data_IF_129676804795
#
_entry.id   IF_129676804795
#
_cell.length_a   1.000
_cell.length_b   1.000
_cell.length_c   1.000
_cell.angle_alpha   90.00
_cell.angle_beta   90.00
_cell.angle_gamma   90.00
#
_symmetry.space_group_name_H-M   'P 1'
#
loop_
_entity.id
_entity.type
_entity.pdbx_description
1 polymer ?
#
# COMPACT_ATOMS: atom_id res chain seq x y z
N UNK A 1 -7.30 24.83 2.56
CA UNK A 1 -7.27 24.58 3.81
C UNK A 1 -6.46 26.09 4.21
N UNK A 2 -7.01 26.26 5.44
CA UNK A 2 -6.47 27.58 5.90
C UNK A 2 -5.53 27.06 7.23
N UNK A 3 -4.25 27.29 7.69
CA UNK A 3 -3.62 27.24 8.50
C UNK A 3 -3.12 28.48 9.66
N UNK A 4 -2.85 28.80 10.68
CA UNK A 4 -2.69 29.77 11.08
C UNK A 4 -1.31 29.50 11.97
N UNK A 5 -0.94 28.10 11.93
CA UNK A 5 0.29 28.23 12.58
C UNK A 5 1.01 26.52 12.02
N UNK A 6 2.52 26.17 11.93
CA UNK A 6 3.13 25.09 11.76
C UNK A 6 3.02 24.19 12.58
N UNK A 7 1.87 24.17 13.70
CA UNK A 7 1.88 23.34 14.71
C UNK A 7 0.33 23.11 13.94
N UNK A 8 -0.90 23.63 13.32
CA UNK A 8 -1.95 23.39 12.83
C UNK A 8 -1.63 22.51 11.53
N UNK A 9 -0.53 22.31 10.78
CA UNK A 9 -0.10 21.83 9.53
C UNK A 9 0.28 20.41 10.55
N UNK A 10 0.93 19.96 11.43
CA UNK A 10 1.55 18.98 11.73
C UNK A 10 0.38 18.39 12.18
N UNK A 11 -0.80 18.69 12.72
CA UNK A 11 -1.70 18.07 13.82
C UNK A 11 -2.56 17.86 12.33
N UNK A 12 -2.76 18.76 11.32
CA UNK A 12 -3.32 18.18 10.10
C UNK A 12 -3.10 16.75 9.44
N UNK A 13 -1.43 16.64 9.75
CA UNK A 13 -0.76 15.84 8.81
C UNK A 13 -0.77 14.52 9.63
N UNK A 14 -1.39 14.46 11.19
CA UNK A 14 -1.06 13.68 12.00
C UNK A 14 -2.18 12.55 11.86
N UNK A 15 -2.99 13.75 11.68
CA UNK A 15 -4.70 12.86 11.43
C UNK A 15 -4.77 12.58 9.83
N UNK A 16 -4.35 12.50 9.13
CA UNK A 16 -4.21 12.47 7.83
C UNK A 16 -3.16 10.70 8.00
N UNK A 17 -2.03 11.08 8.70
CA UNK A 17 -1.08 9.68 8.55
C UNK A 17 -2.25 8.68 9.18
N UNK A 18 -2.62 8.80 10.59
CA UNK A 18 -3.99 8.11 10.96
C UNK A 18 -4.83 7.39 10.00
N UNK A 19 -5.18 8.09 9.15
CA UNK A 19 -6.09 7.60 8.62
C UNK A 19 -5.64 6.85 6.83
N UNK A 20 -4.39 6.88 6.47
CA UNK A 20 -3.31 6.36 6.16
C UNK A 20 -3.17 5.43 6.64
N UNK A 21 -2.84 5.26 7.61
CA UNK A 21 -2.70 3.73 8.47
C UNK A 21 -3.81 2.58 8.41
N UNK A 22 -4.95 3.26 8.69
CA UNK A 22 -6.01 2.54 8.84
C UNK A 22 -6.33 1.57 7.46
N UNK A 23 -6.37 3.18 6.34
CA UNK A 23 -6.46 2.44 5.31
C UNK A 23 -5.65 1.01 4.79
N UNK A 24 -4.42 1.54 5.27
CA UNK A 24 -3.35 0.31 4.74
C UNK A 24 -3.62 -0.79 5.33
N UNK A 25 -3.92 -0.80 6.53
CA UNK A 25 -4.22 -1.76 7.53
C UNK A 25 -5.58 -2.42 6.97
N UNK A 26 -6.32 -2.03 6.37
CA UNK A 26 -7.71 -2.65 5.57
C UNK A 26 -7.42 -3.35 4.62
N UNK A 27 -6.20 -2.65 3.66
CA UNK A 27 -6.00 -3.10 2.24
C UNK A 27 -5.38 -4.14 2.68
N UNK A 28 -4.07 -4.48 3.83
CA UNK A 28 -3.56 -5.26 3.96
C UNK A 28 -4.39 -6.68 4.51
N UNK A 29 -5.48 -6.16 4.84
CA UNK A 29 -6.74 -7.77 5.76
C UNK A 29 -7.06 -8.50 4.12
N UNK A 30 -7.11 -7.29 3.17
CA UNK A 30 -7.72 -7.65 1.76
C UNK A 30 -5.88 -8.84 1.04
N UNK A 31 -5.13 -7.99 1.05
CA UNK A 31 -3.96 -9.01 0.95
C UNK A 31 -3.88 -10.65 1.35
N UNK A 32 -4.00 -10.49 2.72
CA UNK A 32 -4.26 -12.17 3.42
C UNK A 32 -5.44 -12.54 2.91
N UNK A 33 -6.31 -12.13 2.79
CA UNK A 33 -7.59 -13.26 2.19
C UNK A 33 -6.89 -13.50 0.71
N UNK A 34 -6.56 -12.73 0.00
CA UNK A 34 -6.44 -13.05 -1.18
C UNK A 34 -5.38 -14.29 -1.23
N UNK A 35 -4.46 -14.22 -0.03
CA UNK A 35 -2.84 -15.23 0.00
C UNK A 35 -4.03 -16.88 0.02
N UNK A 36 -5.01 -16.46 1.44
CA UNK A 36 -6.05 -17.90 0.96
C UNK A 36 -6.21 -18.59 -0.25
N UNK A 37 -6.47 -17.99 -1.15
CA UNK A 37 -6.95 -18.03 -2.28
C UNK A 37 -5.45 -18.72 -3.61
N UNK A 38 -4.26 -18.42 -3.34
CA UNK A 38 -2.63 -18.45 -3.71
C UNK A 38 -2.51 -20.02 -3.27
N UNK A 39 -2.17 -20.96 -4.39
CA UNK A 39 -1.32 -22.37 -3.61
C UNK A 39 -0.07 -22.17 -4.36
N UNK A 40 0.69 -21.24 -4.94
CA UNK A 40 2.09 -21.19 -5.44
C UNK A 40 2.46 -19.77 -4.91
N UNK A 41 3.90 -19.59 -4.10
CA UNK A 41 4.67 -18.55 -3.70
C UNK A 41 4.91 -17.87 -5.02
N UNK A 42 5.27 -18.15 -6.33
CA UNK A 42 5.41 -17.86 -7.42
C UNK A 42 3.45 -16.37 -7.71
N UNK A 43 2.73 -17.25 -7.74
CA UNK A 43 0.98 -16.60 -7.73
C UNK A 43 1.24 -15.11 -6.47
N UNK A 44 2.54 -14.96 -5.16
CA UNK A 44 2.36 -13.87 -4.60
C UNK A 44 2.84 -12.83 -5.11
N UNK A 45 3.78 -12.88 -6.07
CA UNK A 45 4.53 -11.66 -6.37
C UNK A 45 3.21 -11.08 -7.84
N UNK A 46 2.67 -12.03 -8.57
CA UNK A 46 1.52 -11.43 -9.84
C UNK A 46 1.80 -10.16 -10.39
N UNK A 47 2.80 -10.19 -11.26
CA UNK A 47 3.03 -9.16 -11.67
C UNK A 47 2.48 -8.02 -12.43
N UNK A 48 1.92 -8.34 -13.45
CA UNK A 48 0.34 -8.15 -14.47
C UNK A 48 0.18 -7.07 -13.53
N UNK A 49 -0.53 -7.74 -12.12
CA UNK A 49 -1.53 -6.64 -11.08
C UNK A 49 -0.67 -5.99 -10.55
N UNK A 50 0.32 -6.08 -10.23
CA UNK A 50 1.32 -5.17 -9.79
C UNK A 50 0.58 -3.93 -10.65
N UNK A 51 1.13 -3.89 -12.15
CA UNK A 51 1.27 -3.16 -13.09
C UNK A 51 -0.16 -2.07 -13.23
N UNK A 52 -1.24 -3.26 -12.93
CA UNK A 52 -2.64 -2.57 -13.20
C UNK A 52 -2.94 -1.93 -12.26
N UNK A 53 -2.22 -1.75 -10.69
CA UNK A 53 -2.34 -1.04 -9.55
C UNK A 53 -2.12 0.00 -9.48
N UNK A 54 -0.61 0.30 -10.14
CA UNK A 54 0.01 1.39 -10.87
C UNK A 54 -0.45 2.30 -12.11
N UNK A 55 -1.03 1.67 -12.94
CA UNK A 55 -1.36 2.33 -13.72
C UNK A 55 -2.70 3.49 -13.13
N UNK A 56 -3.62 2.59 -12.66
CA UNK A 56 -4.97 3.45 -11.76
C UNK A 56 -4.55 4.44 -10.92
N UNK A 57 -3.55 4.07 -10.15
CA UNK A 57 -3.08 5.20 -8.95
C UNK A 57 -2.62 6.50 -9.33
N UNK A 58 -1.31 5.60 -10.41
CA UNK A 58 -1.38 7.31 -11.00
C UNK A 58 -2.44 8.04 -11.98
N UNK A 59 -3.09 7.38 -12.36
CA UNK A 59 -4.38 8.00 -13.05
C UNK A 59 -5.32 9.13 -12.18
N UNK A 60 -5.38 8.20 -10.74
CA UNK A 60 -5.95 8.96 -9.48
C UNK A 60 -5.24 9.82 -9.46
N UNK A 61 -3.86 9.74 -9.03
CA UNK A 61 -3.27 10.81 -8.59
C UNK A 61 -3.10 12.31 -9.17
N UNK A 62 -3.12 12.28 -10.90
CA UNK A 62 -3.00 12.94 -11.74
C UNK A 62 -4.51 13.75 -11.84
N UNK A 63 -5.39 13.35 -11.55
CA UNK A 63 -6.98 14.10 -11.15
C UNK A 63 -6.78 14.86 -9.88
N UNK A 64 -6.22 14.14 -8.97
CA UNK A 64 -6.02 15.13 -7.65
C UNK A 64 -4.80 16.16 -7.57
N UNK A 65 -4.17 16.46 -8.34
CA UNK A 65 -2.89 17.28 -8.22
C UNK A 65 -1.56 16.71 -8.16
N UNK A 66 -1.59 15.25 -8.01
CA UNK A 66 -0.43 14.95 -7.20
C UNK A 66 0.68 14.43 -8.27
N UNK A 67 1.83 14.71 -8.07
CA UNK A 67 2.93 13.95 -8.95
C UNK A 67 2.48 12.61 -9.15
N UNK A 68 2.78 11.94 -10.64
CA UNK A 68 2.87 10.50 -11.03
C UNK A 68 3.91 9.72 -9.74
N UNK A 69 4.99 10.28 -10.00
CA UNK A 69 6.10 9.99 -9.51
C UNK A 69 6.42 9.89 -8.06
N UNK A 70 5.22 10.73 -7.19
CA UNK A 70 5.01 10.31 -5.93
C UNK A 70 4.64 8.52 -5.45
N UNK A 71 3.55 8.68 -6.11
CA UNK A 71 2.58 8.02 -6.02
C UNK A 71 2.32 6.61 -6.28
N UNK A 72 3.53 6.43 -7.58
CA UNK A 72 4.05 5.62 -7.59
C UNK A 72 5.28 4.53 -6.80
N UNK A 73 6.06 5.32 -6.43
CA UNK A 73 7.00 5.37 -5.45
C UNK A 73 6.57 4.51 -4.18
N UNK A 74 5.45 5.64 -3.64
CA UNK A 74 4.40 5.16 -2.27
C UNK A 74 3.81 3.28 -2.60
N UNK A 75 3.47 3.45 -4.01
CA UNK A 75 2.85 1.90 -4.16
C UNK A 75 3.38 1.01 -4.33
N UNK A 76 4.30 1.32 -5.12
CA UNK A 76 5.45 -0.01 -5.11
C UNK A 76 6.36 -0.64 -3.96
N UNK A 77 6.53 0.39 -3.30
CA UNK A 77 6.90 0.57 -1.62
C UNK A 77 5.89 -0.34 -0.84
N UNK A 78 4.68 0.17 -0.72
CA UNK A 78 3.28 -0.60 -0.18
C UNK A 78 3.31 -1.79 -0.46
N UNK A 79 3.38 -2.29 -1.60
CA UNK A 79 3.05 -3.50 -2.24
C UNK A 79 4.28 -4.45 -2.19
N UNK A 80 5.31 -4.50 -2.36
CA UNK A 80 6.55 -4.96 -1.99
C UNK A 80 6.72 -5.53 -0.30
N UNK A 81 6.39 -4.30 0.22
CA UNK A 81 6.28 -4.67 1.73
C UNK A 81 5.51 -5.49 2.20
N UNK A 82 4.21 -5.55 1.53
CA UNK A 82 3.31 -6.55 2.25
C UNK A 82 3.89 -8.30 1.44
N UNK A 83 4.15 -8.01 -0.02
CA UNK A 83 4.87 -9.33 -0.62
C UNK A 83 5.78 -9.84 0.29
N UNK A 84 6.76 -9.28 0.77
CA UNK A 84 8.01 -9.52 1.96
C UNK A 84 7.56 -9.81 3.19
N UNK A 85 6.24 -9.56 3.73
CA UNK A 85 5.85 -9.94 4.75
C UNK A 85 5.09 -10.96 4.37
N UNK A 86 4.58 -11.49 3.71
CA UNK A 86 3.57 -12.71 3.50
C UNK A 86 5.19 -13.97 2.77
N UNK A 87 5.99 -13.65 2.25
CA UNK A 87 6.50 -14.71 2.00
C UNK A 87 7.60 -15.13 3.24
N UNK A 88 7.52 -14.25 4.26
CA UNK A 88 8.34 -14.24 5.40
C UNK A 88 7.14 -15.39 6.48
N UNK A 89 5.67 -14.67 6.59
CA UNK A 89 4.75 -15.76 7.21
C UNK A 89 4.82 -17.13 6.37
N UNK A 90 4.95 -17.06 5.38
CA UNK A 90 4.79 -18.67 4.83
C UNK A 90 5.95 -19.30 5.34
N UNK A 91 6.97 -18.71 4.97
CA UNK A 91 8.63 -19.47 5.34
C UNK A 91 8.16 -20.02 7.16
N UNK A 92 7.52 -18.94 7.82
CA UNK A 92 7.52 -19.57 9.20
C UNK A 92 6.83 -20.70 9.83
N UNK A 93 5.62 -20.75 8.91
CA UNK A 93 4.95 -21.99 8.91
C UNK A 93 5.08 -23.05 8.65
N UNK A 94 6.26 -22.98 7.45
CA UNK A 94 6.70 -24.21 6.70
C UNK A 94 7.99 -24.94 7.23
N UNK A 95 8.37 -23.85 8.56
CA UNK A 95 9.37 -24.43 9.77
C UNK A 95 8.79 -25.03 10.93
N UNK A 96 7.27 -24.86 11.28
CA UNK A 96 6.83 -25.60 12.16
C UNK A 96 6.42 -27.14 11.58
#
# INVERSE_FOLDING_TARGET
>A
MHFSSIEDIRTAIDDIDSQIVALIAQRGQCVKAAAAFKQDQNAVRAPDRVQIVIDRVTAEANKAGLAEEIIEKVYRTMINAFIDYELEQHRRLAQK
#
